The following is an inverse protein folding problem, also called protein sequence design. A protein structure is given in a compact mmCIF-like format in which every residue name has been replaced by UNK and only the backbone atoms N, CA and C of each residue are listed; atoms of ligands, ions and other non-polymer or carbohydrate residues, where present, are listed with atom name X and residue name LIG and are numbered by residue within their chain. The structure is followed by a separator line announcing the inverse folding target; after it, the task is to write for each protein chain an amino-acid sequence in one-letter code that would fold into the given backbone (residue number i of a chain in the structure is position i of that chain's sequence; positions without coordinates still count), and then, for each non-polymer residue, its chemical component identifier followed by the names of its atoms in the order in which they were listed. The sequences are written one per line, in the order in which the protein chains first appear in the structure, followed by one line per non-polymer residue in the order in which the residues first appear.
data_IF_566062329169
#
_entry.id   IF_566062329169
#
_cell.length_a   1.000
_cell.length_b   1.000
_cell.length_c   1.000
_cell.angle_alpha   90.00
_cell.angle_beta   90.00
_cell.angle_gamma   90.00
#
_symmetry.space_group_name_H-M   'P 1'
#
loop_
_entity.id
_entity.type
_entity.pdbx_description
1 polymer ?
#
# COMPACT_ATOMS: atom_id res chain seq x y z
N UNK A 1 22.99 -15.69 -2.16
CA UNK A 1 21.53 -14.70 -1.92
C UNK A 1 20.75 -15.02 -3.05
N UNK A 2 19.18 -14.85 -3.37
CA UNK A 2 18.73 -15.82 -4.23
C UNK A 2 18.81 -14.85 -5.69
N UNK A 3 19.09 -13.69 -5.65
CA UNK A 3 19.58 -12.52 -6.91
C UNK A 3 20.73 -12.87 -7.84
N UNK A 4 21.64 -13.90 -7.03
CA UNK A 4 22.78 -14.51 -7.57
C UNK A 4 22.97 -15.98 -8.38
N UNK A 5 21.46 -16.36 -7.94
CA UNK A 5 21.89 -18.14 -8.67
C UNK A 5 21.43 -17.77 -9.88
N UNK A 6 21.97 -18.88 -10.69
CA UNK A 6 21.66 -19.01 -12.08
C UNK A 6 19.91 -19.18 -11.92
N UNK A 7 19.28 -18.91 -13.06
CA UNK A 7 17.95 -19.21 -13.47
C UNK A 7 17.82 -20.82 -13.08
N UNK A 8 17.85 -21.88 -13.88
CA UNK A 8 17.74 -23.05 -13.20
C UNK A 8 17.51 -23.37 -11.80
N UNK A 9 18.55 -22.71 -11.02
CA UNK A 9 18.85 -23.05 -9.40
C UNK A 9 17.84 -22.33 -8.67
N UNK A 10 17.17 -21.09 -8.88
CA UNK A 10 16.26 -20.48 -8.78
C UNK A 10 14.61 -21.11 -9.13
N UNK A 11 14.47 -21.72 -9.90
CA UNK A 11 13.40 -22.09 -10.73
C UNK A 11 13.12 -23.04 -9.52
N UNK A 12 14.29 -24.31 -9.53
CA UNK A 12 14.47 -25.75 -8.88
C UNK A 12 14.00 -25.16 -7.36
N UNK A 13 14.77 -24.26 -6.68
CA UNK A 13 14.20 -24.05 -5.26
C UNK A 13 13.18 -23.16 -4.97
N UNK A 14 12.11 -22.27 -5.53
CA UNK A 14 10.90 -22.22 -5.73
C UNK A 14 10.02 -23.42 -6.33
N UNK A 15 10.38 -24.15 -6.69
CA UNK A 15 9.61 -25.42 -7.12
C UNK A 15 8.55 -24.84 -8.49
N UNK A 16 9.21 -24.46 -9.01
CA UNK A 16 8.06 -24.38 -9.91
C UNK A 16 8.64 -24.83 -11.46
N UNK A 17 7.76 -24.24 -12.26
CA UNK A 17 8.51 -24.67 -13.63
C UNK A 17 8.67 -23.69 -14.83
N UNK A 18 9.77 -23.73 -15.49
CA UNK A 18 10.22 -22.33 -16.26
C UNK A 18 9.51 -21.98 -17.34
N UNK A 19 8.72 -23.54 -17.86
CA UNK A 19 8.14 -23.34 -19.06
C UNK A 19 6.40 -23.24 -18.92
N UNK A 20 5.67 -24.11 -18.20
CA UNK A 20 4.32 -24.17 -17.68
C UNK A 20 4.01 -23.71 -16.39
N UNK A 21 5.02 -22.95 -15.61
CA UNK A 21 4.69 -21.86 -14.06
C UNK A 21 3.69 -23.16 -13.07
N UNK A 22 3.20 -22.33 -12.12
CA UNK A 22 2.62 -23.20 -11.11
C UNK A 22 1.36 -23.96 -11.68
N UNK A 23 0.95 -24.67 -10.66
CA UNK A 23 -0.73 -25.01 -10.84
C UNK A 23 -1.23 -24.09 -9.99
N UNK A 24 -2.50 -24.22 -10.84
CA UNK A 24 -3.61 -23.60 -9.79
C UNK A 24 -3.37 -23.66 -8.10
N UNK A 25 -3.75 -25.12 -8.46
CA UNK A 25 -4.01 -25.70 -6.38
C UNK A 25 -2.42 -25.75 -6.16
N UNK A 26 -1.22 -25.62 -6.65
CA UNK A 26 -0.34 -25.01 -5.54
C UNK A 26 -0.10 -23.58 -5.34
N UNK A 27 -0.68 -22.69 -6.38
CA UNK A 27 -0.58 -21.35 -6.11
C UNK A 27 -1.98 -20.80 -5.23
N UNK A 28 -2.79 -21.22 -4.87
CA UNK A 28 -3.62 -21.39 -4.23
C UNK A 28 -3.67 -22.06 -2.73
N UNK A 29 -2.65 -23.15 -2.69
CA UNK A 29 -1.84 -23.27 -1.42
C UNK A 29 -0.99 -22.53 -1.08
N UNK A 30 -0.07 -21.68 -1.86
CA UNK A 30 0.88 -21.19 -1.55
C UNK A 30 0.61 -19.74 -0.77
N UNK A 31 -0.55 -18.80 -1.27
CA UNK A 31 -1.75 -17.97 -1.08
C UNK A 31 -2.16 -17.68 -0.02
N UNK A 32 -2.44 -19.28 0.53
CA UNK A 32 -3.37 -19.64 2.09
C UNK A 32 -2.22 -19.37 2.98
N UNK A 33 -1.39 -19.85 2.65
CA UNK A 33 -0.07 -19.57 3.54
C UNK A 33 1.14 -18.56 3.47
N UNK A 34 0.90 -18.01 2.51
CA UNK A 34 1.81 -17.13 2.68
C UNK A 34 1.09 -15.28 2.98
N UNK A 35 0.17 -15.79 2.44
CA UNK A 35 -0.84 -14.15 2.62
C UNK A 35 -0.76 -13.20 1.27
N UNK A 36 -1.63 -12.20 0.99
CA UNK A 36 -1.65 -11.68 -0.06
C UNK A 36 -0.20 -10.82 -0.50
N UNK A 37 -0.07 -10.65 -1.72
CA UNK A 37 0.87 -9.58 -2.53
C UNK A 37 0.50 -8.57 -2.24
N UNK A 38 0.64 -7.77 -0.80
CA UNK A 38 -0.10 -6.31 -0.55
C UNK A 38 1.24 -5.85 0.54
N UNK A 39 1.02 -4.99 0.65
CA UNK A 39 1.82 -4.41 1.27
C UNK A 39 1.21 -3.64 2.22
N UNK A 40 1.43 -4.29 3.60
CA UNK A 40 0.30 -3.79 4.53
C UNK A 40 0.17 -2.21 4.72
N UNK A 41 -1.15 -1.42 4.58
CA UNK A 41 -1.36 -0.20 5.08
C UNK A 41 -1.72 -0.01 6.45
N UNK A 42 -0.83 1.26 7.43
CA UNK A 42 -0.64 1.49 8.38
C UNK A 42 -2.14 1.51 8.79
N UNK A 43 -2.34 0.79 10.11
CA UNK A 43 -3.97 0.98 10.64
C UNK A 43 -4.83 2.06 10.17
N UNK A 44 -6.02 2.69 10.16
CA UNK A 44 -6.34 3.67 10.23
C UNK A 44 -6.61 4.42 11.54
N UNK A 45 -5.76 5.33 11.32
CA UNK A 45 -6.15 6.25 12.79
C UNK A 45 -7.65 6.05 13.26
N UNK A 46 -7.67 5.73 14.62
CA UNK A 46 -9.43 5.55 15.02
C UNK A 46 -9.79 7.54 15.41
N UNK A 47 -10.90 7.52 15.37
CA UNK A 47 -11.70 8.53 15.87
C UNK A 47 -11.43 9.48 16.60
N UNK A 48 -10.80 8.57 17.60
CA UNK A 48 -10.38 9.49 18.89
C UNK A 48 -9.07 9.80 18.71
N UNK A 49 -8.14 8.68 18.33
CA UNK A 49 -7.16 9.04 17.71
C UNK A 49 -6.83 10.58 16.72
N UNK A 50 -7.36 10.85 15.97
CA UNK A 50 -8.08 11.80 15.13
C UNK A 50 -8.77 12.75 15.88
N UNK A 51 -9.63 12.84 16.94
CA UNK A 51 -9.75 13.69 17.72
C UNK A 51 -9.01 14.36 18.58
N UNK A 52 -8.48 13.69 19.26
CA UNK A 52 -7.10 13.83 20.57
C UNK A 52 -5.74 15.07 19.80
N UNK A 53 -5.44 14.57 18.36
CA UNK A 53 -4.63 15.57 17.56
C UNK A 53 -5.22 16.45 17.33
N UNK A 54 -6.72 16.53 16.84
CA UNK A 54 -7.00 17.70 16.68
C UNK A 54 -7.29 19.33 18.24
N UNK A 55 -7.42 18.32 19.35
CA UNK A 55 -7.11 19.58 20.37
C UNK A 55 -5.85 19.22 20.81
N UNK A 56 -4.77 18.76 20.31
CA UNK A 56 -3.53 18.93 20.63
C UNK A 56 -2.54 19.92 19.51
N UNK A 57 -3.47 20.50 18.74
CA UNK A 57 -3.76 21.31 17.66
C UNK A 57 -2.89 23.35 18.60
N UNK A 58 -1.86 23.17 17.93
CA UNK A 58 -1.51 25.06 18.58
C UNK A 58 -2.66 25.71 18.41
N UNK A 59 -3.58 26.00 17.68
CA UNK A 59 -4.64 27.28 17.61
C UNK A 59 -5.88 26.60 18.57
N UNK A 60 -5.80 25.42 19.03
CA UNK A 60 -6.96 24.56 19.75
C UNK A 60 -6.43 24.58 21.48
N UNK A 61 -4.95 24.50 21.44
CA UNK A 61 -4.17 24.48 22.66
C UNK A 61 -4.88 25.87 23.00
N UNK A 62 -4.46 26.74 22.22
CA UNK A 62 -4.65 28.09 22.67
C UNK A 62 -6.17 28.52 23.03
N UNK A 63 -7.49 27.89 22.70
CA UNK A 63 -8.42 28.24 23.16
C UNK A 63 -9.00 27.39 24.30
N UNK A 64 -8.08 26.15 24.03
CA UNK A 64 -8.10 25.68 26.15
C UNK A 64 -7.93 26.36 26.82
N UNK A 65 -7.32 27.02 26.76
CA UNK A 65 -5.95 28.38 27.95
C UNK A 65 -7.39 29.45 27.67
N UNK A 66 -7.95 29.74 26.59
CA UNK A 66 -8.86 30.47 27.05
C UNK A 66 -10.19 30.28 28.04
N UNK A 67 -10.40 28.85 27.71
CA UNK A 67 -11.41 28.34 28.17
C UNK A 67 -10.59 28.38 29.79
N UNK A 68 -9.63 28.30 30.25
CA UNK A 68 -9.29 27.49 31.35
C UNK A 68 -9.43 28.94 32.39
N UNK A 69 -8.41 29.98 31.53
CA UNK A 69 -8.29 31.25 32.47
C UNK A 69 -9.94 32.12 32.50
N UNK A 70 -10.95 31.39 31.44
CA UNK A 70 -12.27 32.59 31.92
C UNK A 70 -12.78 31.88 32.65
N UNK A 71 -12.25 30.51 33.33
CA UNK A 71 -13.28 29.84 34.24
C UNK A 71 -12.63 30.52 35.71
N UNK A 72 -11.12 30.60 35.29
CA UNK A 72 -10.42 31.35 36.67
C UNK A 72 -10.97 32.50 37.34
N UNK A 73 -11.04 33.53 36.02
CA UNK A 73 -12.12 34.77 35.98
C UNK A 73 -13.56 34.62 36.79
N UNK A 74 -14.07 33.36 36.91
CA UNK A 74 -15.46 33.37 36.82
C UNK A 74 -16.55 33.50 35.59
N UNK A 75 -16.08 34.11 34.60
CA UNK A 75 -16.03 34.39 32.93
C UNK A 75 -17.02 33.21 32.47
N UNK A 76 -17.90 32.70 33.37
CA UNK A 76 -18.53 30.91 32.76
C UNK A 76 -19.35 31.46 31.27
N UNK A 77 -19.84 32.17 30.89
CA UNK A 77 -20.47 32.41 29.55
C UNK A 77 -19.63 32.74 28.80
N UNK A 78 -18.13 32.81 28.98
CA UNK A 78 -17.24 32.84 28.22
C UNK A 78 -16.69 31.51 27.50
N UNK A 79 -16.39 30.84 28.70
CA UNK A 79 -16.09 29.30 29.16
C UNK A 79 -16.56 28.37 28.21
N UNK A 80 -17.79 28.18 28.28
CA UNK A 80 -18.82 27.82 27.84
C UNK A 80 -18.95 27.62 26.48
N UNK A 81 -19.03 29.24 26.04
CA UNK A 81 -19.18 29.57 24.27
C UNK A 81 -18.00 28.94 23.91
N UNK A 82 -16.93 29.21 24.28
CA UNK A 82 -15.22 28.65 23.71
C UNK A 82 -15.39 27.45 23.99
N UNK A 83 -15.89 26.48 24.95
CA UNK A 83 -15.94 25.28 24.82
C UNK A 83 -16.71 24.57 23.88
N UNK A 84 -17.94 25.09 23.76
CA UNK A 84 -18.96 24.62 22.87
C UNK A 84 -18.06 24.78 20.86
N UNK A 85 -17.34 25.88 21.14
CA UNK A 85 -16.68 25.93 19.79
C UNK A 85 -15.52 24.72 19.54
N UNK A 86 -14.44 24.78 20.46
CA UNK A 86 -13.77 23.80 20.63
C UNK A 86 -14.76 22.57 19.88
N UNK A 87 -15.13 21.92 20.75
CA UNK A 87 -15.83 20.89 20.69
C UNK A 87 -16.90 20.23 19.20
N UNK A 88 -17.32 21.51 18.31
CA UNK A 88 -17.80 21.61 17.53
C UNK A 88 -16.88 21.50 16.48
N UNK A 89 -15.91 22.13 16.70
CA UNK A 89 -14.56 21.64 15.68
C UNK A 89 -13.72 20.87 15.33
N UNK A 90 -13.76 19.97 16.86
CA UNK A 90 -12.87 18.92 16.58
C UNK A 90 -13.88 17.42 16.25
N UNK A 91 -15.71 17.59 16.39
CA UNK A 91 -16.59 16.48 15.76
C UNK A 91 -16.36 17.22 14.31
N UNK A 92 -16.71 18.60 13.94
CA UNK A 92 -16.71 18.55 12.48
C UNK A 92 -15.47 17.97 11.59
N UNK A 93 -13.73 18.72 12.80
CA UNK A 93 -13.16 18.20 11.57
C UNK A 93 -12.52 16.32 11.96
N UNK A 94 -12.98 15.94 12.84
CA UNK A 94 -12.47 14.45 12.75
C UNK A 94 -13.90 14.20 11.44
N UNK A 95 -14.81 14.26 11.32
CA UNK A 95 -16.16 13.67 10.38
C UNK A 95 -15.32 14.04 9.15
N UNK A 96 -14.75 15.48 8.65
CA UNK A 96 -14.27 15.66 7.57
C UNK A 96 -12.84 15.04 7.42
N UNK A 97 -12.11 14.54 8.43
CA UNK A 97 -11.00 13.50 7.87
C UNK A 97 -11.58 12.33 7.46
N UNK A 98 -12.17 11.83 8.40
CA UNK A 98 -12.71 10.51 8.16
C UNK A 98 -13.88 10.54 6.94
N UNK A 99 -14.13 11.63 6.12
CA UNK A 99 -14.49 11.21 4.93
C UNK A 99 -13.56 11.87 3.54
N UNK A 100 -12.84 12.58 4.07
CA UNK A 100 -11.28 12.64 2.96
C UNK A 100 -10.85 11.32 2.79
N UNK A 101 -10.50 10.67 4.17
CA UNK A 101 -9.65 9.56 3.67
C UNK A 101 -10.57 8.51 3.23
N UNK A 102 -11.78 8.41 3.39
CA UNK A 102 -13.04 7.14 2.78
C UNK A 102 -12.72 7.18 1.76
N UNK A 103 -13.02 8.86 0.70
CA UNK A 103 -12.65 8.72 -0.66
C UNK A 103 -11.55 8.42 -1.01
N UNK A 104 -10.36 8.42 -0.42
CA UNK A 104 -8.82 8.11 -1.05
C UNK A 104 -9.17 6.68 -0.67
N UNK A 105 -9.19 6.13 0.05
CA UNK A 105 -9.08 4.57 0.24
C UNK A 105 -10.01 3.81 -1.11
N UNK A 106 -11.18 4.58 -1.38
CA UNK A 106 -12.15 4.08 -1.89
C UNK A 106 -11.68 3.78 -3.58
N UNK A 107 -10.51 5.19 -4.32
CA UNK A 107 -9.86 5.28 -5.19
C UNK A 107 -8.91 4.27 -5.46
N UNK A 108 -8.25 4.14 -4.25
CA UNK A 108 -7.00 2.94 -4.49
C UNK A 108 -7.43 1.30 -4.62
N UNK A 109 -8.99 0.80 -4.15
CA UNK A 109 -9.00 -0.36 -4.41
C UNK A 109 -9.82 -0.35 -5.75
N UNK A 110 -10.27 0.95 -6.62
CA UNK A 110 -10.58 0.56 -7.79
C UNK A 110 -9.41 0.04 -8.83
N UNK A 111 -8.28 0.14 -8.54
CA UNK A 111 -7.07 0.39 -8.86
C UNK A 111 -6.22 -1.05 -8.53
N UNK A 112 -6.83 -2.07 -8.03
CA UNK A 112 -5.91 -3.09 -8.15
C UNK A 112 -5.13 -3.55 -9.60
N UNK A 113 -3.68 -3.67 -9.63
CA UNK A 113 -3.21 -4.04 -11.09
C UNK A 113 -3.54 -5.22 -11.57
N UNK A 114 -3.63 -5.78 -12.75
CA UNK A 114 -3.94 -6.64 -12.91
C UNK A 114 -2.84 -7.58 -13.51
N UNK A 115 -2.07 -8.93 -13.26
CA UNK A 115 -0.58 -9.25 -13.85
C UNK A 115 -0.97 -10.35 -14.34
N UNK A 116 -0.22 -10.50 -15.62
CA UNK A 116 -0.37 -12.05 -16.51
C UNK A 116 0.50 -13.14 -16.02
N UNK A 117 -0.16 -14.22 -15.54
CA UNK A 117 1.12 -15.32 -14.93
C UNK A 117 0.87 -16.53 -15.65
N UNK A 118 1.72 -17.39 -15.79
CA UNK A 118 1.68 -18.76 -16.50
C UNK A 118 1.55 -19.27 -15.33
N UNK A 119 0.12 -20.11 -15.43
CA UNK A 119 -0.33 -21.50 -14.43
C UNK A 119 -0.83 -22.26 -15.19
N UNK A 120 -0.39 -23.55 -15.20
CA UNK A 120 -1.50 -24.99 -15.61
C UNK A 120 -0.90 -25.01 -17.01
N UNK A 121 0.51 -24.41 -17.38
CA UNK A 121 0.51 -23.65 -18.62
C UNK A 121 -0.01 -23.10 -20.06
N UNK A 122 -0.76 -22.22 -19.14
CA UNK A 122 -1.69 -20.92 -19.76
C UNK A 122 -1.48 -19.78 -19.62
N UNK A 123 -1.24 -19.16 -20.01
CA UNK A 123 -1.50 -17.26 -19.97
C UNK A 123 -2.98 -17.02 -19.16
N UNK A 124 -2.61 -16.38 -17.57
CA UNK A 124 -3.79 -16.34 -17.30
C UNK A 124 -3.50 -14.78 -16.77
N UNK A 125 -4.65 -14.31 -16.45
CA UNK A 125 -4.76 -12.70 -15.77
C UNK A 125 -5.35 -12.95 -14.39
N UNK A 126 -4.41 -12.54 -13.04
CA UNK A 126 -5.00 -12.63 -12.01
C UNK A 126 -4.20 -11.13 -11.14
N UNK A 127 -5.30 -10.77 -10.27
CA UNK A 127 -5.03 -9.74 -9.66
C UNK A 127 -3.55 -9.59 -8.68
N UNK A 128 -2.91 -8.47 -8.66
CA UNK A 128 -1.56 -8.14 -8.16
C UNK A 128 -1.69 -8.78 -6.47
N UNK A 129 -3.02 -8.88 -5.93
CA UNK A 129 -2.10 -9.42 -4.63
C UNK A 129 -2.68 -11.19 -4.74
N UNK A 130 -2.84 -11.40 -5.36
CA UNK A 130 -2.66 -13.16 -5.35
C UNK A 130 -1.70 -13.95 -6.09
N UNK A 131 -0.91 -12.92 -6.76
CA UNK A 131 0.35 -13.20 -7.42
C UNK A 131 1.14 -14.31 -6.36
N UNK A 132 1.85 -15.52 -6.03
CA UNK A 132 2.77 -16.32 -5.04
C UNK A 132 4.34 -16.06 -5.36
N UNK A 133 5.28 -16.20 -4.35
CA UNK A 133 6.63 -16.53 -5.30
C UNK A 133 6.67 -17.79 -5.65
N UNK A 134 7.07 -17.76 -6.96
CA UNK A 134 7.26 -18.93 -8.27
C UNK A 134 6.30 -18.80 -9.07
N UNK A 135 5.66 -17.84 -9.13
CA UNK A 135 4.77 -17.42 -10.42
C UNK A 135 5.50 -17.04 -11.57
N UNK A 136 5.27 -17.41 -12.76
CA UNK A 136 5.92 -17.24 -13.91
C UNK A 136 4.67 -16.19 -14.36
N UNK A 137 5.77 -14.52 -13.91
CA UNK A 137 4.80 -13.71 -14.55
C UNK A 137 5.66 -13.37 -15.81
N UNK A 138 4.48 -12.73 -16.56
CA UNK A 138 4.66 -12.42 -18.15
C UNK A 138 4.82 -10.47 -18.21
N UNK A 139 5.64 -10.15 -18.18
CA UNK A 139 5.55 -8.39 -18.65
C UNK A 139 6.02 -7.68 -19.79
N UNK A 140 5.37 -6.84 -20.62
CA UNK A 140 5.07 -6.19 -21.46
C UNK A 140 5.21 -5.17 -21.30
N UNK A 141 5.67 -3.83 -22.46
CA UNK A 141 6.09 -2.63 -22.33
C UNK A 141 4.83 -1.86 -21.64
N UNK A 142 5.20 -1.06 -20.69
CA UNK A 142 3.90 -0.28 -20.12
C UNK A 142 3.28 -1.54 -18.87
N UNK A 143 3.73 -2.35 -18.45
CA UNK A 143 3.27 -3.35 -17.40
C UNK A 143 4.05 -2.85 -16.09
N UNK A 144 3.80 -2.36 -14.92
CA UNK A 144 4.34 -2.59 -13.51
C UNK A 144 4.46 -3.35 -13.53
N UNK A 145 5.77 -3.68 -12.53
CA UNK A 145 6.54 -4.47 -12.04
C UNK A 145 5.80 -5.18 -10.53
N UNK A 146 5.12 -6.63 -10.56
CA UNK A 146 4.11 -6.83 -9.88
C UNK A 146 5.00 -7.29 -8.19
N UNK A 147 5.92 -7.69 -8.36
CA UNK A 147 6.98 -8.39 -7.22
C UNK A 147 8.50 -8.00 -7.58
N UNK A 148 9.21 -8.36 -6.47
CA UNK A 148 10.65 -8.57 -7.17
C UNK A 148 10.60 -10.06 -7.63
N UNK A 149 11.74 -10.36 -8.69
CA UNK A 149 11.34 -11.80 -9.59
C UNK A 149 12.90 -11.38 -9.84
N UNK A 150 12.97 -12.86 -10.82
CA UNK A 150 14.50 -13.45 -11.51
C UNK A 150 13.59 -13.14 -12.90
N UNK A 151 14.33 -12.67 -13.79
CA UNK A 151 14.58 -12.66 -15.22
C UNK A 151 14.77 -14.13 -15.69
N UNK A 152 13.89 -14.87 -16.50
CA UNK A 152 13.97 -16.44 -17.59
C UNK A 152 14.25 -15.86 -18.64
N UNK A 153 13.67 -14.96 -19.07
CA UNK A 153 13.54 -14.59 -20.46
C UNK A 153 13.55 -12.66 -20.72
N UNK A 154 14.64 -12.11 -21.78
CA UNK A 154 14.06 -11.02 -22.10
C UNK A 154 14.06 -10.84 -23.48
N UNK A 155 13.72 -10.00 -23.90
CA UNK A 155 13.83 -9.18 -25.21
C UNK A 155 13.45 -7.71 -24.87
N UNK A 156 14.82 -7.09 -24.81
CA UNK A 156 15.31 -5.98 -25.17
C UNK A 156 14.39 -5.17 -23.71
N UNK A 157 14.13 -5.65 -22.68
CA UNK A 157 14.41 -5.19 -21.18
C UNK A 157 14.22 -4.19 -20.33
N UNK A 158 13.81 -3.28 -20.52
CA UNK A 158 13.80 -1.72 -19.83
C UNK A 158 13.41 -1.64 -18.63
N UNK A 159 13.43 -1.24 -17.83
CA UNK A 159 12.80 -1.09 -16.51
C UNK A 159 12.87 0.66 -16.31
N UNK A 160 12.10 0.95 -15.89
CA UNK A 160 12.34 2.47 -15.18
C UNK A 160 12.17 2.36 -13.44
N UNK A 161 13.62 3.19 -13.06
CA UNK A 161 13.42 2.60 -11.50
C UNK A 161 13.65 4.08 -11.17
N UNK A 162 13.23 4.90 -11.39
CA UNK A 162 13.32 6.23 -10.91
C UNK A 162 12.75 6.77 -9.49
N UNK A 163 11.68 5.57 -9.41
CA UNK A 163 10.99 5.87 -8.04
C UNK A 163 11.50 5.10 -7.07
N UNK A 164 12.68 4.20 -7.48
CA UNK A 164 13.26 3.30 -6.24
C UNK A 164 15.06 3.63 -6.16
N UNK A 165 15.89 4.24 -7.31
CA UNK A 165 16.65 4.37 -7.42
C UNK A 165 17.23 6.16 -7.99
N UNK A 166 16.28 6.88 -7.92
CA UNK A 166 16.29 8.32 -8.33
C UNK A 166 16.89 8.39 -9.56
N UNK A 167 17.26 7.65 -10.61
CA UNK A 167 17.49 7.95 -11.94
C UNK A 167 16.49 7.99 -12.61
N UNK A 168 16.21 8.89 -13.60
CA UNK A 168 15.24 8.82 -14.66
C UNK A 168 15.70 8.43 -15.85
N UNK A 169 16.93 8.00 -16.09
CA UNK A 169 16.83 6.93 -17.17
C UNK A 169 16.05 5.58 -16.97
N UNK A 170 16.01 5.38 -18.12
CA UNK A 170 15.55 3.85 -18.20
C UNK A 170 17.04 2.77 -17.77
N UNK A 171 16.72 1.84 -17.49
CA UNK A 171 17.91 0.94 -17.29
C UNK A 171 17.68 -0.40 -17.94
N UNK A 172 18.13 -1.06 -18.65
CA UNK A 172 18.01 -2.18 -19.52
C UNK A 172 18.33 -3.47 -18.58
N UNK A 173 18.02 -4.84 -18.54
CA UNK A 173 17.72 -5.71 -17.64
C UNK A 173 17.82 -6.91 -18.88
N UNK A 174 18.63 -8.06 -18.64
CA UNK A 174 19.42 -9.16 -19.16
C UNK A 174 18.88 -10.05 -18.17
N UNK A 175 18.86 -11.37 -18.86
CA UNK A 175 19.60 -12.82 -17.86
C UNK A 175 20.81 -12.78 -17.57
N UNK A 176 21.22 -13.25 -16.13
CA UNK A 176 22.27 -12.66 -15.88
C UNK A 176 22.58 -14.61 -15.71
#
# INVERSE_FOLDING_TARGET
AWWTLDTDAVVRSLGTDAANGLTSADAARRLATGGPNTIAAPPAPSAWTIALRMLADPMNLMLVAVVVVSLIIAQFAVAFIVAALIVLNVVLGTRQELAARASVDGLSKLQIPHVKVVRDGSLREVPAPEIVPGDLVQLEAGDLVPADGRILRSANLQTQEAALTGESAPVDKDVA
#
